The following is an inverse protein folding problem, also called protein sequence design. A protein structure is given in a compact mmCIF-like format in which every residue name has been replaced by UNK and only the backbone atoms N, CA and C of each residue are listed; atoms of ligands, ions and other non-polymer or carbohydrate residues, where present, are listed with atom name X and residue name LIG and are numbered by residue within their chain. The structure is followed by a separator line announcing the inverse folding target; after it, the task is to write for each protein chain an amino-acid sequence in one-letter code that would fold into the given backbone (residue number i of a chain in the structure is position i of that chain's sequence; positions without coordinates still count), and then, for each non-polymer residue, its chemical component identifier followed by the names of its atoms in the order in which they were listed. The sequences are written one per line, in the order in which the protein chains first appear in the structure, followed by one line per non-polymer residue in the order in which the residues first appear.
data_IF_396914404434
#
_entry.id   IF_396914404434
#
_cell.length_a   1.000
_cell.length_b   1.000
_cell.length_c   1.000
_cell.angle_alpha   90.00
_cell.angle_beta   90.00
_cell.angle_gamma   90.00
#
_symmetry.space_group_name_H-M   'P 1'
#
loop_
_entity.id
_entity.type
_entity.pdbx_description
1 polymer ?
#
# COMPACT_ATOMS: atom_id res chain seq x y z
N UNK A 1 9.44 4.64 -13.04
CA UNK A 1 9.97 3.04 -12.99
C UNK A 1 9.39 2.13 -14.16
N UNK A 2 10.67 1.98 -14.93
CA UNK A 2 9.95 1.39 -15.97
C UNK A 2 8.92 0.04 -16.21
N UNK A 3 9.17 -0.46 -15.29
CA UNK A 3 9.42 -1.90 -15.12
C UNK A 3 8.05 -2.75 -14.06
N UNK A 4 7.77 -1.42 -12.81
CA UNK A 4 6.99 -1.45 -11.60
C UNK A 4 6.34 -0.18 -11.70
N UNK A 5 4.99 -0.37 -11.35
CA UNK A 5 4.48 0.78 -10.55
C UNK A 5 4.76 1.32 -9.64
N UNK A 6 5.50 1.28 -8.78
CA UNK A 6 5.90 1.84 -7.77
C UNK A 6 7.44 2.04 -7.65
N UNK A 7 8.15 2.86 -7.67
CA UNK A 7 9.51 2.84 -7.32
C UNK A 7 9.90 3.35 -5.58
N UNK A 8 10.47 2.63 -5.27
CA UNK A 8 11.37 3.38 -3.67
C UNK A 8 11.75 1.63 -3.51
N UNK A 9 12.15 1.81 -1.54
CA UNK A 9 12.47 0.67 -1.21
C UNK A 9 11.60 0.93 0.25
N UNK A 10 11.59 0.06 0.52
CA UNK A 10 11.02 -0.32 2.10
C UNK A 10 11.94 0.80 3.28
N UNK A 11 12.97 0.73 3.01
CA UNK A 11 14.45 1.74 3.89
C UNK A 11 13.65 3.11 3.63
N UNK A 12 13.58 3.46 2.31
CA UNK A 12 13.59 5.18 2.31
C UNK A 12 11.87 5.81 1.78
N UNK A 13 11.08 4.38 1.56
CA UNK A 13 9.80 4.45 1.37
C UNK A 13 9.38 5.17 -0.08
N UNK A 14 8.44 5.01 -1.02
CA UNK A 14 8.17 5.09 -2.11
C UNK A 14 8.26 6.46 -2.67
N UNK A 15 9.20 6.74 -3.80
CA UNK A 15 9.24 8.18 -4.51
C UNK A 15 8.44 8.33 -5.58
N UNK A 16 8.19 7.60 -6.38
CA UNK A 16 7.05 7.31 -7.20
C UNK A 16 6.48 6.58 -7.65
N UNK A 17 4.69 6.48 -8.07
CA UNK A 17 3.77 5.59 -8.17
C UNK A 17 3.49 6.12 -10.07
N UNK A 18 3.19 5.09 -10.80
CA UNK A 18 2.37 5.19 -12.22
C UNK A 18 0.96 4.45 -12.22
N UNK A 19 0.60 5.03 -12.42
CA UNK A 19 -1.08 5.56 -12.36
C UNK A 19 -1.27 5.47 -13.87
N UNK A 20 -1.53 3.93 -15.02
CA UNK A 20 -1.48 3.80 -16.24
C UNK A 20 -2.36 2.22 -16.12
N UNK A 21 -3.44 2.33 -15.65
CA UNK A 21 -4.68 1.27 -15.66
C UNK A 21 -3.78 -0.41 -15.64
N UNK A 22 -2.57 -0.27 -14.83
CA UNK A 22 -1.98 -1.00 -15.05
C UNK A 22 -2.80 -2.72 -14.13
N UNK A 23 -3.49 -2.30 -12.90
CA UNK A 23 -4.71 -3.07 -12.10
C UNK A 23 -5.62 -2.50 -12.27
N UNK A 24 -6.69 -3.96 -12.48
CA UNK A 24 -7.95 -3.56 -12.62
C UNK A 24 -8.59 -2.68 -11.21
N UNK A 25 -8.42 -2.85 -10.20
CA UNK A 25 -8.95 -2.45 -9.19
C UNK A 25 -8.42 -0.60 -9.14
N UNK A 26 -7.35 -0.32 -9.90
CA UNK A 26 -7.22 0.73 -9.73
C UNK A 26 -8.43 2.32 -9.66
N UNK A 27 -8.53 2.99 -8.81
CA UNK A 27 -9.56 4.29 -9.07
C UNK A 27 -8.80 5.23 -9.18
N UNK A 28 -9.16 6.23 -9.85
CA UNK A 28 -8.30 7.77 -9.77
C UNK A 28 -9.65 8.65 -10.16
N UNK A 29 -9.35 9.86 -8.78
CA UNK A 29 -10.75 10.95 -8.71
C UNK A 29 -9.75 11.92 -9.13
N UNK A 30 -8.84 12.15 -9.50
CA UNK A 30 -7.94 13.31 -9.84
C UNK A 30 -7.51 13.51 -8.78
N UNK A 31 -7.38 14.26 -7.85
CA UNK A 31 -6.83 14.49 -6.32
C UNK A 31 -6.92 13.58 -5.39
N UNK A 32 -7.60 12.47 -5.48
CA UNK A 32 -7.30 11.53 -4.82
C UNK A 32 -6.93 9.93 -5.80
N UNK A 33 -6.60 9.16 -5.00
CA UNK A 33 -6.10 7.62 -6.33
C UNK A 33 -6.58 6.94 -4.93
N UNK A 34 -7.33 5.54 -5.04
CA UNK A 34 -7.09 4.51 -4.76
C UNK A 34 -5.95 3.71 -5.37
N UNK A 35 -4.93 3.45 -5.47
CA UNK A 35 -4.07 2.67 -5.98
C UNK A 35 -4.12 1.58 -5.72
N UNK A 36 -3.55 0.23 -6.49
CA UNK A 36 -3.49 -1.31 -6.22
C UNK A 36 -1.98 -1.24 -5.95
N UNK A 37 -1.42 -1.99 -5.24
CA UNK A 37 -0.13 -2.58 -4.93
C UNK A 37 0.45 -3.45 -6.15
N UNK A 38 1.30 -3.97 -5.84
CA UNK A 38 2.40 -4.62 -6.74
C UNK A 38 2.09 -6.16 -6.37
N UNK A 39 2.41 -7.37 -7.50
CA UNK A 39 2.55 -8.51 -6.69
C UNK A 39 1.56 -9.73 -7.46
N UNK A 40 1.63 -10.56 -8.27
CA UNK A 40 0.35 -12.12 -8.28
C UNK A 40 -0.09 -11.28 -9.81
N UNK A 41 0.85 -10.43 -11.06
CA UNK A 41 0.62 -9.87 -11.69
C UNK A 41 1.16 -10.80 -12.68
N UNK A 42 0.03 -11.07 -13.61
CA UNK A 42 0.68 -11.47 -14.91
C UNK A 42 0.64 -10.76 -16.14
N UNK A 43 1.27 -10.66 -16.52
CA UNK A 43 1.87 -9.41 -17.85
C UNK A 43 1.10 -10.20 -19.27
N UNK A 44 1.39 -11.61 -19.22
CA UNK A 44 0.64 -11.89 -20.71
C UNK A 44 -0.64 -11.70 -20.59
N UNK A 45 -1.58 -12.51 -19.25
CA UNK A 45 -2.76 -12.40 -19.34
C UNK A 45 -3.58 -11.17 -18.62
N UNK A 46 -2.57 -10.27 -18.39
CA UNK A 46 -3.73 -8.81 -17.46
C UNK A 46 -4.13 -8.72 -16.94
N UNK A 47 -4.09 -9.98 -15.89
CA UNK A 47 -4.70 -10.59 -14.70
C UNK A 47 -4.11 -10.82 -13.42
N UNK A 48 -4.69 -10.71 -12.47
CA UNK A 48 -4.27 -10.87 -11.18
C UNK A 48 -4.70 -12.32 -11.07
N UNK A 49 -3.12 -12.91 -10.47
CA UNK A 49 -3.30 -14.74 -10.57
C UNK A 49 -2.80 -14.83 -9.00
N UNK A 50 -2.78 -13.80 -8.59
CA UNK A 50 -1.96 -14.38 -7.15
C UNK A 50 -2.07 -13.24 -5.91
N UNK A 51 -2.59 -13.71 -4.38
CA UNK A 51 -2.59 -12.79 -3.52
C UNK A 51 -1.46 -11.41 -3.29
N UNK A 52 -1.72 -10.53 -3.34
CA UNK A 52 -0.32 -9.57 -2.36
C UNK A 52 -0.12 -9.22 -1.34
N UNK A 53 0.79 -9.54 -1.09
CA UNK A 53 1.36 -8.74 0.54
C UNK A 53 1.85 -7.57 0.73
N UNK A 54 1.91 -6.88 1.93
CA UNK A 54 2.80 -6.10 2.14
C UNK A 54 3.80 -6.54 2.72
N UNK A 55 4.45 -7.61 2.31
CA UNK A 55 5.69 -7.78 2.58
C UNK A 55 7.13 -7.37 1.30
N UNK A 56 6.04 -7.40 0.65
CA UNK A 56 6.60 -6.79 -0.93
C UNK A 56 7.19 -5.38 -0.92
N UNK A 57 8.88 -5.59 -1.09
CA UNK A 57 9.63 -4.24 -1.21
C UNK A 57 8.27 -3.16 -1.60
N UNK A 58 8.04 -2.94 -2.62
CA UNK A 58 7.51 -1.78 -3.02
C UNK A 58 5.94 -1.88 -2.60
N UNK A 59 5.43 -2.46 -2.36
CA UNK A 59 4.06 -2.53 -1.17
C UNK A 59 4.77 -1.46 0.33
N UNK A 60 6.11 -2.20 1.16
CA UNK A 60 6.05 -1.92 1.74
C UNK A 60 6.70 -0.56 1.95
N UNK A 61 7.45 -0.11 0.54
CA UNK A 61 7.81 1.32 0.32
C UNK A 61 6.93 2.54 0.36
N UNK A 62 5.25 2.51 -0.32
CA UNK A 62 4.09 3.00 0.29
C UNK A 62 4.16 3.30 1.68
N UNK A 63 4.18 2.23 2.55
CA UNK A 63 3.79 2.11 3.90
C UNK A 63 4.45 3.26 4.79
N UNK A 64 6.27 2.73 4.32
CA UNK A 64 7.12 3.62 5.00
C UNK A 64 7.04 4.91 4.30
N UNK A 65 6.11 5.46 3.57
CA UNK A 65 5.98 6.73 3.09
C UNK A 65 4.59 7.30 4.32
N UNK A 66 3.77 6.71 3.66
CA UNK A 66 2.64 6.69 5.08
C UNK A 66 2.88 7.08 6.31
N UNK A 67 3.78 6.57 6.96
CA UNK A 67 4.15 6.78 8.58
C UNK A 67 4.83 7.53 8.54
N UNK A 68 5.94 8.08 7.74
CA UNK A 68 7.18 8.60 7.76
C UNK A 68 6.68 10.17 7.22
N UNK A 69 5.38 10.49 6.59
CA UNK A 69 4.49 11.75 5.71
C UNK A 69 5.84 11.96 4.92
N UNK A 70 5.96 10.85 3.72
CA UNK A 70 6.96 11.08 2.72
C UNK A 70 5.84 11.06 1.67
N UNK A 71 6.41 12.23 0.75
CA UNK A 71 5.68 12.65 -0.36
C UNK A 71 6.00 11.81 -1.54
N UNK A 72 4.82 10.93 -2.13
CA UNK A 72 5.60 10.41 -3.84
C UNK A 72 4.83 11.02 -4.82
N UNK A 73 5.61 11.12 -5.69
CA UNK A 73 5.38 11.84 -7.37
C UNK A 73 4.32 10.51 -7.74
N UNK A 74 3.23 11.12 -8.57
CA UNK A 74 2.38 10.48 -8.91
C UNK A 74 3.01 10.72 -10.74
N UNK A 75 2.63 9.88 -11.67
CA UNK A 75 3.06 10.22 -13.22
C UNK A 75 1.80 9.48 -13.49
N UNK A 76 0.77 9.92 -14.11
CA UNK A 76 -0.05 9.28 -14.64
C UNK A 76 0.32 9.18 -16.10
N UNK A 77 -0.16 7.79 -16.85
CA UNK A 77 0.31 7.48 -18.47
C UNK A 77 -1.27 7.58 -19.36
N UNK A 78 -1.25 7.30 -20.24
CA UNK A 78 -2.34 7.48 -21.22
C UNK A 78 -3.49 5.93 -21.57
N UNK A 79 -3.03 4.93 -20.53
CA UNK A 79 -4.13 3.93 -20.34
C UNK A 79 -4.64 4.06 -18.85
N UNK A 80 -4.78 4.97 -18.27
CA UNK A 80 -5.25 5.19 -16.60
C UNK A 80 -6.71 5.71 -17.60
N UNK A 81 -7.36 6.76 -16.26
CA UNK A 81 -8.64 7.01 -16.09
C UNK A 81 -8.61 7.94 -17.71
N UNK A 82 -9.58 7.77 -18.51
CA UNK A 82 -9.68 8.86 -19.21
C UNK A 82 -9.66 10.38 -19.41
N UNK A 83 -10.38 11.01 -17.80
CA UNK A 83 -10.72 12.04 -17.41
C UNK A 83 -9.31 12.67 -16.92
N UNK A 84 -8.48 12.16 -16.34
CA UNK A 84 -7.29 12.53 -15.81
C UNK A 84 -6.16 12.29 -16.52
N UNK A 85 -6.33 11.16 -17.49
CA UNK A 85 -4.87 10.42 -18.32
C UNK A 85 -4.53 11.93 -19.30
N UNK A 86 -3.10 11.51 -19.67
CA UNK A 86 -2.60 12.34 -20.74
C UNK A 86 -2.97 11.61 -22.07
N UNK A 87 -3.57 12.06 -23.14
CA UNK A 87 -3.74 11.63 -24.44
C UNK A 87 -2.72 10.88 -24.85
N UNK A 88 -1.40 10.88 -24.71
CA UNK A 88 -0.55 9.58 -25.18
C UNK A 88 0.76 10.05 -24.16
N UNK A 89 1.59 9.10 -23.99
CA UNK A 89 2.89 8.90 -23.07
C UNK A 89 2.40 9.08 -21.48
N UNK A 90 3.09 9.55 -20.67
CA UNK A 90 3.03 9.50 -19.48
C UNK A 90 3.24 11.79 -18.81
N UNK A 91 2.90 11.77 -17.40
CA UNK A 91 2.85 13.46 -17.27
C UNK A 91 2.70 13.30 -15.90
N UNK A 92 3.80 14.10 -15.20
CA UNK A 92 3.94 14.07 -13.89
C UNK A 92 2.58 15.15 -13.36
N UNK A 93 1.93 14.73 -12.41
CA UNK A 93 0.78 15.19 -11.92
C UNK A 93 1.10 15.71 -10.16
N UNK A 94 2.05 15.51 -9.76
CA UNK A 94 2.67 16.78 -8.48
C UNK A 94 2.98 15.44 -7.22
N UNK A 95 3.00 15.84 -6.56
CA UNK A 95 2.67 15.11 -5.04
C UNK A 95 1.94 15.26 -4.22
N UNK A 96 1.99 13.68 -3.67
CA UNK A 96 0.43 12.65 -3.18
C UNK A 96 1.12 12.40 -1.80
N UNK A 97 0.55 12.53 -0.63
CA UNK A 97 0.81 11.66 0.27
C UNK A 97 -0.58 10.37 0.62
N UNK A 98 0.33 9.27 0.63
CA UNK A 98 -0.29 8.11 1.17
C UNK A 98 -0.86 8.19 2.75
N UNK A 99 -1.87 8.55 2.68
CA UNK A 99 -3.24 8.59 3.67
C UNK A 99 -3.77 7.04 4.79
N UNK A 100 -4.01 5.79 3.69
CA UNK A 100 -4.37 4.76 4.69
C UNK A 100 -3.83 3.93 3.34
N UNK A 101 -3.67 2.71 4.01
CA UNK A 101 -3.46 1.20 3.66
C UNK A 101 -4.60 0.12 4.40
N UNK A 102 -5.06 -0.57 3.66
CA UNK A 102 -5.72 -2.09 3.33
C UNK A 102 -5.31 -2.82 2.66
N UNK A 103 -6.29 -4.12 2.86
CA UNK A 103 -6.04 -5.32 2.45
C UNK A 103 -7.59 -5.51 1.98
N UNK A 104 -7.96 -5.80 0.89
CA UNK A 104 -9.09 -6.40 0.23
C UNK A 104 -9.42 -7.41 -0.80
N UNK A 105 -10.08 -8.16 -1.18
CA UNK A 105 -10.96 -8.98 -2.53
C UNK A 105 -11.02 -8.08 -3.61
N UNK A 106 -9.99 -7.99 -3.99
CA UNK A 106 -10.08 -7.44 -5.61
C UNK A 106 -10.36 -7.87 -6.66
N UNK A 107 -11.10 -7.70 -7.71
CA UNK A 107 -12.47 -7.79 -8.43
C UNK A 107 -11.76 -9.02 -9.44
N UNK A 108 -10.57 -9.39 -9.28
CA UNK A 108 -9.98 -11.16 -10.08
C UNK A 108 -10.47 -12.05 -8.74
N UNK A 109 -10.90 -11.66 -7.78
CA UNK A 109 -11.58 -12.90 -6.21
C UNK A 109 -9.59 -12.98 -5.45
N UNK A 110 -8.67 -12.02 -6.14
CA UNK A 110 -7.45 -12.69 -5.13
C UNK A 110 -7.49 -11.33 -4.02
N UNK A 111 -6.50 -11.31 -3.13
CA UNK A 111 -6.71 -10.44 -1.90
C UNK A 111 -5.49 -8.96 -2.63
N UNK A 112 -5.49 -8.05 -2.77
CA UNK A 112 -5.11 -6.88 -2.86
C UNK A 112 -4.27 -5.61 -2.28
N UNK A 113 -3.59 -5.48 -2.13
CA UNK A 113 -3.01 -4.57 -1.36
C UNK A 113 -3.52 -2.68 -1.77
N UNK A 114 -4.13 -1.93 -0.84
CA UNK A 114 -4.90 -0.85 -1.79
C UNK A 114 -4.36 0.41 -0.95
N UNK A 115 -4.26 1.40 -1.32
CA UNK A 115 -3.33 2.36 -0.67
C UNK A 115 -4.51 3.87 -1.38
N UNK A 116 -4.91 4.49 -0.64
CA UNK A 116 -5.32 5.81 -0.51
C UNK A 116 -4.50 6.82 -0.86
N UNK A 117 -3.98 7.60 -1.47
CA UNK A 117 -3.06 8.86 -2.22
C UNK A 117 -3.86 10.06 -1.89
N UNK A 118 -3.57 11.54 -1.72
CA UNK A 118 -3.96 12.63 -1.66
C UNK A 118 -3.33 13.50 -2.25
N UNK A 119 -3.17 14.36 -3.12
CA UNK A 119 -2.60 15.22 -3.54
C UNK A 119 -2.22 16.56 -2.94
N UNK A 120 -0.95 16.87 -2.68
CA UNK A 120 -0.60 17.49 -1.80
C UNK A 120 -0.68 19.06 -2.43
N UNK A 121 -1.54 19.52 -1.44
CA UNK A 121 -1.45 21.39 -2.11
C UNK A 121 -0.23 22.05 -1.89
N UNK A 122 -0.46 22.94 -2.98
CA UNK A 122 1.13 24.16 -2.92
C UNK A 122 0.82 24.85 -1.36
N UNK A 123 2.01 24.74 -0.89
CA UNK A 123 1.99 25.74 0.52
C UNK A 123 1.19 24.71 1.96
N UNK A 124 0.54 23.44 1.58
CA UNK A 124 0.39 22.51 2.81
C UNK A 124 1.69 21.63 3.83
N UNK A 125 1.75 21.34 4.38
CA UNK A 125 2.61 20.66 5.53
C UNK A 125 2.18 19.51 5.47
N UNK A 126 3.65 18.64 5.30
CA UNK A 126 3.14 17.27 5.03
C UNK A 126 3.51 17.00 6.59
N UNK A 127 2.23 16.20 7.25
CA UNK A 127 2.30 15.70 8.87
C UNK A 127 2.48 13.78 8.60
N UNK A 128 3.40 13.43 8.96
CA UNK A 128 3.33 11.88 9.10
C UNK A 128 2.37 11.34 9.88
N UNK A 129 1.57 10.19 9.34
CA UNK A 129 0.52 9.61 9.75
C UNK A 129 0.51 9.50 11.45
N UNK A 130 -0.28 10.24 12.01
CA UNK A 130 -0.27 10.49 13.71
C UNK A 130 -1.01 8.74 14.18
N UNK A 131 -0.10 7.43 14.22
CA UNK A 131 -1.05 6.60 14.62
C UNK A 131 -1.98 7.13 16.22
N UNK A 132 -2.76 7.16 16.10
CA UNK A 132 -3.77 7.36 17.20
C UNK A 132 -4.13 5.72 17.70
N UNK A 133 -3.39 5.84 18.62
CA UNK A 133 -3.43 4.85 19.65
C UNK A 133 -4.45 4.34 20.02
N UNK A 134 -5.42 3.48 19.19
CA UNK A 134 -6.54 2.97 19.67
C UNK A 134 -6.53 2.07 20.74
N UNK A 135 -6.84 2.16 21.79
CA UNK A 135 -6.90 1.47 23.20
C UNK A 135 -5.96 -0.24 22.53
N UNK A 136 -5.36 -0.30 23.01
CA UNK A 136 -4.69 -1.97 22.21
C UNK A 136 -5.34 -2.87 22.52
N UNK A 137 -5.63 -3.52 21.46
CA UNK A 137 -6.38 -5.06 21.72
C UNK A 137 -6.08 -6.00 22.56
N UNK A 138 -6.85 -6.38 23.42
CA UNK A 138 -6.79 -6.95 24.68
C UNK A 138 -6.09 -8.47 24.16
N UNK A 139 -5.27 -8.77 24.37
CA UNK A 139 -4.73 -10.51 23.62
C UNK A 139 -5.74 -10.99 24.70
N UNK A 140 -5.91 -12.45 24.40
CA UNK A 140 -6.53 -13.66 25.27
C UNK A 140 -5.65 -13.91 26.09
N UNK A 141 -6.08 -14.46 27.06
CA UNK A 141 -5.16 -14.77 28.14
C UNK A 141 -4.52 -16.63 28.26
N UNK A 142 -5.81 -16.63 27.62
CA UNK A 142 -5.74 -17.96 26.96
C UNK A 142 -5.62 -18.35 25.55
N UNK A 143 -4.63 -18.74 24.40
CA UNK A 143 -5.30 -18.82 23.41
C UNK A 143 -5.30 -19.92 23.19
N UNK A 144 -6.42 -20.09 21.88
CA UNK A 144 -6.62 -21.35 21.84
C UNK A 144 -5.58 -21.79 21.37
N UNK A 145 -5.59 -23.41 21.36
CA UNK A 145 -4.23 -24.39 21.00
C UNK A 145 -5.05 -25.30 19.92
N UNK A 146 -4.35 -25.37 19.13
CA UNK A 146 -4.99 -25.81 17.65
C UNK A 146 -3.91 -27.46 17.71
N UNK A 147 -4.24 -28.04 17.53
CA UNK A 147 -3.95 -29.77 18.00
C UNK A 147 -3.27 -30.15 16.31
N UNK A 148 -2.30 -29.61 16.52
CA UNK A 148 -1.56 -29.99 15.12
C UNK A 148 -0.36 -30.94 15.78
N UNK A 149 0.29 -31.94 14.86
CA UNK A 149 1.34 -32.61 14.83
C UNK A 149 2.50 -31.81 15.28
N UNK A 150 2.25 -30.48 15.21
CA UNK A 150 3.31 -29.67 16.04
C UNK A 150 2.38 -28.56 16.68
N UNK A 151 2.59 -28.61 17.50
CA UNK A 151 2.37 -27.60 19.01
C UNK A 151 2.72 -26.13 18.06
N UNK A 152 1.64 -25.49 17.93
CA UNK A 152 2.20 -24.30 17.55
C UNK A 152 1.20 -23.14 18.07
N UNK A 153 1.91 -22.34 18.89
CA UNK A 153 0.99 -21.30 19.95
C UNK A 153 0.33 -20.50 18.67
N UNK A 154 -0.38 -20.41 18.62
CA UNK A 154 -1.04 -18.84 17.57
C UNK A 154 -1.13 -17.61 18.21
N UNK A 155 -0.19 -16.82 17.63
CA UNK A 155 -0.15 -15.72 18.06
C UNK A 155 -1.24 -14.45 17.50
N UNK A 156 -2.19 -13.92 18.71
CA UNK A 156 -2.98 -13.18 17.72
C UNK A 156 -2.43 -11.93 16.66
N UNK A 157 -2.82 -12.07 15.42
CA UNK A 157 -2.21 -11.18 14.56
C UNK A 157 -2.35 -9.92 14.57
N UNK A 158 -3.57 -9.53 15.37
CA UNK A 158 -4.10 -8.31 15.91
C UNK A 158 -2.92 -7.69 16.76
N UNK A 159 -2.72 -8.42 17.67
CA UNK A 159 -1.61 -7.67 18.67
C UNK A 159 -0.19 -7.50 17.97
N UNK A 160 0.35 -8.57 17.26
CA UNK A 160 1.59 -8.36 16.10
C UNK A 160 1.43 -7.54 15.39
N UNK A 161 0.43 -7.09 14.81
CA UNK A 161 0.14 -5.73 13.97
C UNK A 161 0.72 -4.29 14.58
N UNK A 162 -0.38 -4.39 16.01
CA UNK A 162 -0.14 -3.41 16.81
C UNK A 162 1.41 -3.15 17.43
N UNK A 163 1.47 -4.04 17.78
CA UNK A 163 2.96 -4.05 18.63
C UNK A 163 4.23 -3.44 17.22
N UNK A 164 4.30 -3.65 15.54
CA UNK A 164 5.00 -3.56 14.61
C UNK A 164 4.46 -2.32 14.40
N UNK A 165 2.92 -1.52 14.73
CA UNK A 165 2.77 -0.16 13.90
C UNK A 165 3.70 0.61 15.21
N UNK A 166 3.50 0.33 16.54
CA UNK A 166 3.82 0.91 17.80
C UNK A 166 5.24 1.28 17.61
N UNK A 167 5.90 0.14 17.07
CA UNK A 167 7.53 0.53 17.27
C UNK A 167 8.36 0.94 15.55
N UNK A 168 6.64 1.17 14.45
CA UNK A 168 7.01 1.64 13.39
C UNK A 168 8.03 0.46 12.41
N UNK A 169 7.44 -0.74 12.76
CA UNK A 169 8.44 -1.96 11.78
C UNK A 169 9.71 -1.71 12.35
N UNK A 170 10.62 -1.21 13.43
CA UNK A 170 11.64 -1.46 13.49
C UNK A 170 12.08 -2.26 14.55
N UNK A 171 13.48 -3.18 14.76
CA UNK A 171 13.27 -3.97 15.29
C UNK A 171 14.01 -3.63 16.83
N UNK A 172 13.69 -3.80 17.77
CA UNK A 172 14.01 -2.96 19.13
C UNK A 172 15.47 -3.67 19.57
N UNK A 173 16.41 -4.52 18.74
CA UNK A 173 17.39 -4.95 19.16
C UNK A 173 18.61 -4.09 18.81
#
# INVERSE_FOLDING_TARGET
PTMNGISGTEREGADSIVVSGGYEDDEDFGSEIIYTGTGGYDVATGKQTADQTFDNTNNAALIKSQFEGLPVRVVRGAKGNPLFSPKSGYRYDGLFQVLDHWSETGKSGFRVCRYRLRQIEPNEVIQPATFVASKPPVGEINPSRIRSITTRTVRSTSVSEYVKKLYKFRCQI
#
